data_IF_072449375660
#
_entry.id   IF_072449375660
#
_cell.length_a   1.000
_cell.length_b   1.000
_cell.length_c   1.000
_cell.angle_alpha   90.00
_cell.angle_beta   90.00
_cell.angle_gamma   90.00
#
_symmetry.space_group_name_H-M   'P 1'
#
loop_
_entity.id
_entity.type
_entity.pdbx_description
1 polymer ?
#
# COMPACT_ATOMS: atom_id res chain seq x y z
N UNK A 1 -26.73 25.83 34.57
CA UNK A 1 -25.26 25.57 34.44
C UNK A 1 -24.40 27.26 34.25
N UNK A 2 -23.67 27.41 35.05
CA UNK A 2 -22.84 28.83 35.04
C UNK A 2 -21.68 28.94 34.65
N UNK A 3 -21.38 29.72 33.77
CA UNK A 3 -19.32 30.06 33.23
C UNK A 3 -18.39 29.12 33.82
N UNK A 4 -18.26 29.42 35.41
CA UNK A 4 -16.94 28.49 36.16
C UNK A 4 -17.43 26.98 36.24
N UNK A 5 -18.76 26.44 35.76
CA UNK A 5 -19.49 25.06 35.95
C UNK A 5 -18.64 24.51 34.73
N UNK A 6 -19.08 25.36 33.02
CA UNK A 6 -18.76 25.27 31.99
C UNK A 6 -17.37 24.86 32.49
N UNK A 7 -16.47 25.79 32.28
CA UNK A 7 -15.21 25.87 32.50
C UNK A 7 -14.69 24.28 33.47
N UNK A 8 -14.97 24.02 34.53
CA UNK A 8 -14.43 22.84 35.18
C UNK A 8 -15.02 21.83 34.10
N UNK A 9 -16.01 21.34 33.63
CA UNK A 9 -16.22 20.50 32.68
C UNK A 9 -15.22 20.78 31.48
N UNK A 10 -14.81 21.75 30.75
CA UNK A 10 -13.84 22.06 29.88
C UNK A 10 -12.63 21.36 30.43
N UNK A 11 -11.78 21.35 31.56
CA UNK A 11 -10.94 21.30 32.06
C UNK A 11 -10.94 19.64 32.35
N UNK A 12 -11.94 18.93 32.56
CA UNK A 12 -12.15 17.60 33.02
C UNK A 12 -11.88 16.89 31.27
N UNK A 13 -12.81 17.51 30.46
CA UNK A 13 -12.43 16.96 29.45
C UNK A 13 -11.18 17.05 28.66
N UNK A 14 -10.25 18.37 28.71
CA UNK A 14 -8.85 18.28 28.47
C UNK A 14 -8.21 16.96 29.14
N UNK A 15 -7.83 16.79 30.72
CA UNK A 15 -7.58 15.71 31.21
C UNK A 15 -8.04 14.49 30.65
N UNK A 16 -9.46 13.96 30.40
CA UNK A 16 -9.43 13.06 29.38
C UNK A 16 -9.25 12.53 28.10
N UNK A 17 -8.71 13.78 27.78
CA UNK A 17 -8.57 13.84 26.11
C UNK A 17 -6.85 13.48 26.14
N UNK A 18 -6.11 13.85 27.40
CA UNK A 18 -4.96 13.50 27.32
C UNK A 18 -4.48 12.07 27.63
N UNK A 19 -5.41 11.23 28.40
CA UNK A 19 -5.48 10.39 28.75
C UNK A 19 -5.83 9.28 27.59
N UNK A 20 -6.81 9.67 26.73
CA UNK A 20 -7.11 9.18 25.32
C UNK A 20 -5.54 9.45 24.73
N UNK A 21 -5.79 10.49 24.18
CA UNK A 21 -4.26 10.32 23.27
C UNK A 21 -2.81 10.02 23.73
N UNK A 22 -2.47 9.45 24.83
CA UNK A 22 -1.92 8.93 25.32
C UNK A 22 -1.88 7.37 25.24
N UNK A 23 -3.50 6.99 25.30
CA UNK A 23 -3.85 5.72 25.30
C UNK A 23 -4.15 4.76 23.41
N UNK A 24 -4.00 6.18 22.60
CA UNK A 24 -3.83 5.59 21.18
C UNK A 24 -2.83 5.60 20.73
N UNK A 25 -1.36 6.35 21.31
CA UNK A 25 -0.37 6.29 21.35
C UNK A 25 0.20 5.10 21.25
N UNK A 26 0.29 4.36 22.94
CA UNK A 26 0.15 3.20 22.79
C UNK A 26 -0.18 1.98 22.09
N UNK A 27 -1.75 2.42 21.80
CA UNK A 27 -1.70 1.43 21.14
C UNK A 27 -1.54 1.40 19.64
N UNK A 28 -1.25 2.22 18.65
CA UNK A 28 -0.35 2.56 17.61
C UNK A 28 0.74 2.09 17.52
N UNK A 29 1.58 2.24 18.53
CA UNK A 29 3.46 1.37 18.79
C UNK A 29 2.72 -0.02 18.86
N UNK A 30 1.97 -0.07 19.12
CA UNK A 30 1.58 -2.16 19.48
C UNK A 30 1.30 -2.72 18.00
N UNK A 31 0.11 -2.07 17.09
CA UNK A 31 0.20 -1.92 15.67
C UNK A 31 1.12 -1.79 14.86
N UNK A 32 2.32 -1.37 15.09
CA UNK A 32 3.72 -1.09 14.86
C UNK A 32 3.81 -3.18 14.82
N UNK A 33 4.13 -3.45 15.86
CA UNK A 33 4.72 -4.69 15.99
C UNK A 33 3.86 -5.71 15.59
N UNK A 34 2.21 -5.41 15.60
CA UNK A 34 1.51 -6.34 14.49
C UNK A 34 1.88 -5.90 13.33
N UNK A 35 1.85 -5.12 12.78
CA UNK A 35 2.35 -5.19 11.34
C UNK A 35 3.81 -5.92 10.75
N UNK A 36 4.76 -5.82 11.28
CA UNK A 36 5.91 -6.82 11.89
C UNK A 36 5.82 -7.98 11.75
N UNK A 37 5.20 -8.36 12.27
CA UNK A 37 4.53 -10.04 12.38
C UNK A 37 3.46 -10.61 11.65
N UNK A 38 3.02 -9.85 10.29
CA UNK A 38 2.32 -10.10 9.85
C UNK A 38 3.28 -9.80 8.48
N UNK A 39 4.02 -9.11 8.23
CA UNK A 39 5.21 -9.36 7.12
C UNK A 39 5.81 -10.49 7.16
N UNK A 40 6.56 -10.25 8.59
CA UNK A 40 7.43 -11.79 8.24
C UNK A 40 6.76 -12.99 8.12
N UNK A 41 5.45 -13.16 7.77
CA UNK A 41 4.82 -14.29 7.75
C UNK A 41 3.82 -14.04 6.36
N UNK A 42 3.53 -13.00 5.66
CA UNK A 42 3.13 -12.66 4.77
C UNK A 42 1.50 -12.58 4.83
N UNK A 43 1.02 -12.06 5.75
CA UNK A 43 -0.18 -12.25 6.28
C UNK A 43 -1.05 -11.30 5.99
N UNK A 44 -2.32 -11.09 5.71
CA UNK A 44 -3.24 -9.38 5.22
C UNK A 44 -3.28 -8.95 6.18
N UNK A 45 -2.97 -7.23 6.02
CA UNK A 45 -3.78 -6.53 6.48
C UNK A 45 -4.78 -6.30 7.25
N UNK A 46 -5.62 -6.44 6.99
CA UNK A 46 -6.98 -6.84 7.00
C UNK A 46 -7.24 -8.04 7.65
N UNK A 47 -8.27 -8.19 9.07
CA UNK A 47 -8.58 -9.38 9.59
C UNK A 47 -10.21 -9.21 10.15
N UNK A 48 -11.27 -9.79 9.06
CA UNK A 48 -12.52 -9.31 9.63
C UNK A 48 -13.06 -9.63 11.19
N UNK A 49 -12.33 -10.82 11.03
CA UNK A 49 -13.27 -11.60 12.29
C UNK A 49 -12.56 -10.88 13.93
N UNK A 50 -11.08 -10.67 13.67
CA UNK A 50 -10.42 -9.83 14.76
C UNK A 50 -10.93 -8.07 14.87
N UNK A 51 -11.73 -7.41 13.72
CA UNK A 51 -12.14 -6.36 13.85
C UNK A 51 -13.51 -6.43 14.61
N UNK A 52 -14.76 -7.53 14.22
CA UNK A 52 -15.74 -7.90 15.06
C UNK A 52 -15.35 -8.00 16.35
N UNK A 53 -14.54 -9.05 16.72
CA UNK A 53 -14.68 -9.26 18.50
C UNK A 53 -13.75 -8.11 18.62
N UNK A 54 -12.75 -7.32 18.37
CA UNK A 54 -12.48 -5.34 18.71
C UNK A 54 -13.71 -5.20 19.13
N UNK A 55 -15.18 -4.78 18.10
CA UNK A 55 -16.33 -3.85 18.38
C UNK A 55 -17.05 -4.52 19.53
N UNK A 56 -17.39 -5.94 19.41
CA UNK A 56 -17.81 -6.12 20.37
C UNK A 56 -17.65 -6.33 21.83
N UNK A 57 -16.19 -6.05 21.96
CA UNK A 57 -15.42 -6.31 23.72
C UNK A 57 -15.49 -4.76 23.62
N UNK A 58 -15.41 -3.55 23.13
CA UNK A 58 -15.12 -2.44 23.20
C UNK A 58 -17.03 -1.87 23.80
N UNK A 59 -17.75 -2.27 23.16
CA UNK A 59 -19.19 -1.80 23.59
C UNK A 59 -19.68 -2.95 25.14
N UNK A 60 -19.17 -3.88 25.19
CA UNK A 60 -19.20 -4.77 26.32
C UNK A 60 -18.16 -4.00 27.76
N UNK A 61 -17.41 -2.90 27.57
CA UNK A 61 -16.65 -2.02 28.29
C UNK A 61 -17.69 -1.13 28.64
N UNK A 62 -18.87 -0.80 28.19
CA UNK A 62 -19.56 0.34 28.55
C UNK A 62 -20.57 0.27 29.54
N UNK A 63 -20.35 1.46 30.48
CA UNK A 63 -21.14 1.55 31.48
C UNK A 63 -22.81 1.90 30.81
N UNK A 64 -22.66 2.62 30.34
CA UNK A 64 -23.61 3.23 29.98
C UNK A 64 -23.64 2.63 28.74
N UNK A 65 -24.90 1.96 28.12
CA UNK A 65 -25.72 1.78 26.55
C UNK A 65 -25.74 2.92 26.09
N UNK A 66 -25.80 3.71 26.15
CA UNK A 66 -26.17 5.03 25.26
C UNK A 66 -25.30 5.33 23.99
N UNK A 67 -23.95 5.11 24.71
CA UNK A 67 -22.74 5.68 24.46
C UNK A 67 -22.33 4.51 23.45
N UNK A 68 -22.97 3.50 23.27
CA UNK A 68 -22.48 2.02 22.14
C UNK A 68 -22.16 2.54 21.07
N UNK A 69 -22.67 3.19 20.24
CA UNK A 69 -23.06 3.44 18.77
C UNK A 69 -22.33 4.75 18.40
N UNK A 70 -22.10 5.23 19.37
CA UNK A 70 -20.86 6.48 18.87
C UNK A 70 -19.60 6.00 19.40
N UNK A 71 -19.58 5.30 20.24
CA UNK A 71 -18.24 4.21 20.34
C UNK A 71 -18.19 3.33 19.68
N UNK A 72 -18.73 2.49 18.83
CA UNK A 72 -18.53 1.86 17.67
C UNK A 72 -17.96 2.43 16.57
N UNK A 73 -18.13 3.74 16.18
CA UNK A 73 -17.91 4.73 15.25
C UNK A 73 -16.33 5.39 15.44
N UNK A 74 -16.06 5.69 16.84
CA UNK A 74 -14.83 5.88 17.27
C UNK A 74 -13.88 4.97 17.21
N UNK A 75 -14.10 3.43 17.31
CA UNK A 75 -13.50 2.47 17.20
C UNK A 75 -13.27 1.77 15.78
N UNK A 76 -14.20 1.97 14.73
CA UNK A 76 -14.21 1.62 13.52
C UNK A 76 -12.76 2.84 12.68
N UNK A 77 -13.19 4.07 13.21
CA UNK A 77 -12.16 4.78 12.65
C UNK A 77 -10.85 4.66 13.40
N UNK A 78 -10.80 4.65 14.56
CA UNK A 78 -9.29 3.63 15.12
C UNK A 78 -8.66 2.44 14.27
N UNK A 79 -9.40 1.97 14.20
CA UNK A 79 -9.38 0.54 13.44
C UNK A 79 -8.89 0.58 12.25
N UNK A 80 -9.54 1.72 10.98
CA UNK A 80 -9.14 2.15 9.77
C UNK A 80 -8.13 2.71 10.00
N UNK A 81 -7.74 3.43 10.72
CA UNK A 81 -6.43 4.49 10.68
C UNK A 81 -5.08 3.37 11.29
N UNK A 82 -5.85 2.27 12.10
CA UNK A 82 -4.43 1.21 12.48
C UNK A 82 -4.03 0.43 11.25
N UNK A 83 -5.33 0.66 9.90
CA UNK A 83 -4.84 -0.47 8.81
C UNK A 83 -4.33 0.56 7.85
N UNK A 84 -4.54 1.95 8.28
CA UNK A 84 -3.58 2.50 6.82
C UNK A 84 -2.20 3.08 7.59
N UNK A 85 -2.02 2.86 8.89
CA UNK A 85 -0.35 2.47 9.32
C UNK A 85 0.37 1.72 9.11
N UNK A 86 -0.44 0.38 9.10
CA UNK A 86 0.29 -0.71 8.98
C UNK A 86 0.56 -1.14 6.86
N UNK A 87 -0.42 -0.30 6.40
CA UNK A 87 0.12 -0.25 4.96
C UNK A 87 1.04 0.84 4.59
N UNK A 88 1.04 1.40 5.31
CA UNK A 88 2.09 2.39 5.16
C UNK A 88 3.97 2.05 5.00
N UNK A 89 3.59 0.84 6.63
CA UNK A 89 4.75 0.26 7.20
C UNK A 89 5.18 -0.56 6.10
N UNK A 90 4.45 -1.53 5.76
CA UNK A 90 4.31 -1.83 4.85
C UNK A 90 5.11 -2.12 3.40
N UNK A 91 4.16 -0.96 2.82
CA UNK A 91 4.66 -0.38 1.48
C UNK A 91 5.86 -0.08 1.92
N UNK A 92 6.75 0.87 2.74
CA UNK A 92 8.17 1.55 2.65
C UNK A 92 8.71 0.33 2.88
N UNK A 93 8.54 -0.91 3.69
CA UNK A 93 9.23 -2.11 3.61
C UNK A 93 10.02 -2.74 2.28
N UNK A 94 8.49 -3.01 1.45
CA UNK A 94 8.62 -3.58 0.43
C UNK A 94 9.51 -2.74 -0.44
N UNK A 95 9.45 -0.98 -0.65
CA UNK A 95 10.10 -0.15 -1.52
C UNK A 95 11.83 -0.42 -0.82
N UNK A 96 12.25 -0.21 0.10
CA UNK A 96 13.39 -0.49 0.86
C UNK A 96 13.59 -2.00 0.36
N UNK A 97 13.11 -2.81 0.21
CA UNK A 97 13.78 -4.67 -0.12
C UNK A 97 14.38 -4.11 -1.62
N UNK A 98 12.64 -3.56 -2.20
CA UNK A 98 13.30 -3.32 -4.13
C UNK A 98 14.59 -2.75 -3.98
N UNK A 99 14.84 -1.73 -2.95
CA UNK A 99 16.00 -0.49 -3.40
C UNK A 99 17.51 -1.36 -3.37
N UNK A 100 17.24 -2.69 -2.33
CA UNK A 100 18.09 -2.98 -2.02
C UNK A 100 18.51 -4.25 -2.80
N UNK A 101 17.36 -4.86 -3.78
CA UNK A 101 17.31 -5.95 -4.65
C UNK A 101 19.04 -5.93 -5.97
N UNK A 102 19.11 -7.12 -5.96
CA UNK A 102 19.91 -6.86 -7.56
C UNK A 102 18.98 -6.25 -8.58
N UNK A 103 20.04 -5.90 -9.63
CA UNK A 103 19.30 -4.74 -10.08
C UNK A 103 18.76 -5.90 -11.54
N UNK A 104 17.21 -5.56 -11.70
CA UNK A 104 16.46 -6.48 -12.57
C UNK A 104 16.72 -5.74 -14.06
N UNK A 105 16.90 -7.06 -14.95
CA UNK A 105 17.45 -6.60 -16.61
C UNK A 105 16.05 -6.53 -17.30
N UNK A 106 15.67 -5.27 -17.76
CA UNK A 106 14.03 -4.95 -18.49
C UNK A 106 14.70 -4.64 -20.06
N UNK A 107 13.69 -5.41 -20.38
CA UNK A 107 13.80 -5.06 -22.33
C UNK A 107 12.81 -3.89 -22.41
N UNK A 108 13.17 -3.08 -23.83
CA UNK A 108 12.04 -1.87 -24.36
C UNK A 108 12.83 -2.09 -25.62
N UNK A 109 11.40 -2.13 -26.73
CA UNK A 109 11.54 -1.15 -27.86
C UNK A 109 11.84 0.05 -27.92
N UNK A 110 12.59 0.04 -29.08
CA UNK A 110 13.24 1.51 -29.47
C UNK A 110 14.42 2.04 -29.04
N UNK A 111 14.69 3.42 -28.97
CA UNK A 111 16.04 3.82 -28.25
C UNK A 111 15.45 4.35 -26.66
N UNK A 112 16.76 4.85 -26.42
CA UNK A 112 16.42 5.66 -25.08
C UNK A 112 15.64 7.04 -25.40
N UNK A 113 14.85 7.24 -24.38
CA UNK A 113 13.50 8.80 -24.29
C UNK A 113 12.53 8.22 -25.63
N UNK A 114 12.71 6.57 -26.37
CA UNK A 114 11.24 6.61 -27.06
C UNK A 114 9.77 6.42 -25.72
N UNK A 115 8.69 6.22 -25.95
CA UNK A 115 7.41 6.12 -25.21
C UNK A 115 7.77 4.43 -24.48
N UNK A 116 8.16 3.47 -25.41
CA UNK A 116 8.61 2.15 -24.13
C UNK A 116 9.64 2.60 -23.45
N UNK A 117 10.81 3.49 -23.64
CA UNK A 117 11.89 3.56 -22.21
C UNK A 117 10.98 4.27 -21.18
N UNK A 118 9.88 5.28 -21.85
CA UNK A 118 9.79 6.40 -21.11
C UNK A 118 8.65 5.82 -19.36
N UNK A 119 7.72 4.60 -20.23
CA UNK A 119 7.07 3.59 -20.11
C UNK A 119 7.51 2.72 -18.71
N UNK A 120 8.95 2.47 -19.18
CA UNK A 120 10.07 1.95 -17.86
C UNK A 120 10.52 2.48 -17.09
N UNK A 121 10.99 3.59 -17.39
CA UNK A 121 11.33 4.48 -16.21
C UNK A 121 10.15 4.96 -15.47
N UNK A 122 9.11 5.27 -16.41
CA UNK A 122 7.56 5.76 -15.00
C UNK A 122 7.42 4.53 -14.10
N UNK A 123 7.31 3.00 -14.92
CA UNK A 123 6.56 2.04 -13.86
C UNK A 123 7.46 1.30 -12.83
N UNK A 124 9.02 1.26 -13.31
CA UNK A 124 10.10 0.36 -12.62
C UNK A 124 10.72 1.67 -12.16
N UNK A 125 10.47 3.53 -11.56
CA UNK A 125 11.16 4.06 -11.48
C UNK A 125 11.75 3.82 -9.86
N UNK A 126 11.20 3.46 -8.90
CA UNK A 126 12.14 2.72 -7.83
C UNK A 126 12.55 1.66 -7.35
N UNK A 127 12.79 0.95 -8.66
CA UNK A 127 13.47 -0.17 -8.64
C UNK A 127 14.77 -0.32 -8.96
N UNK A 128 15.67 -0.78 -8.55
CA UNK A 128 17.31 -1.16 -8.94
C UNK A 128 17.15 -1.74 -10.64
N UNK A 129 17.71 -1.16 -11.62
CA UNK A 129 17.25 -1.77 -13.25
C UNK A 129 18.40 -2.11 -14.12
N UNK A 130 18.52 -2.92 -15.30
CA UNK A 130 19.75 -2.82 -16.10
C UNK A 130 18.57 -2.91 -17.04
N UNK A 131 18.71 -1.49 -17.76
CA UNK A 131 17.93 -1.16 -19.69
C UNK A 131 18.07 -1.75 -19.93
N UNK A 132 17.80 -2.51 -21.03
CA UNK A 132 18.14 -3.20 -22.64
C UNK A 132 17.49 -2.78 -23.73
N UNK A 133 17.89 -1.83 -24.75
CA UNK A 133 17.18 -1.80 -25.60
C UNK A 133 17.17 -3.09 -26.87
N UNK A 134 15.71 -3.39 -27.50
CA UNK A 134 15.53 -3.59 -28.73
C UNK A 134 15.44 -2.92 -30.10
N UNK A 135 15.55 -3.17 -31.27
CA UNK A 135 14.83 -2.86 -32.02
C UNK A 135 13.13 -3.53 -32.29
N UNK A 136 13.55 -4.69 -32.30
CA UNK A 136 12.36 -5.25 -33.09
C UNK A 136 11.13 -5.67 -31.37
N UNK A 137 10.08 -5.46 -31.76
CA UNK A 137 9.13 -6.28 -30.67
C UNK A 137 9.19 -7.70 -30.46
N UNK A 138 9.44 -8.35 -31.46
CA UNK A 138 9.85 -9.82 -31.05
C UNK A 138 10.95 -10.16 -30.32
N UNK A 139 12.53 -8.99 -30.62
CA UNK A 139 13.62 -9.53 -29.85
C UNK A 139 13.31 -9.10 -28.38
N UNK A 140 12.60 -8.37 -28.22
CA UNK A 140 11.91 -8.38 -26.44
C UNK A 140 11.07 -9.29 -25.79
N UNK A 141 10.17 -9.96 -26.25
CA UNK A 141 9.73 -11.14 -26.63
C UNK A 141 10.71 -12.02 -25.86
N UNK A 142 11.53 -12.21 -26.91
CA UNK A 142 12.54 -13.80 -27.30
C UNK A 142 13.32 -13.37 -26.04
N UNK A 143 14.08 -12.48 -26.01
CA UNK A 143 14.73 -12.08 -24.60
C UNK A 143 13.91 -12.28 -23.36
N UNK A 144 13.08 -11.71 -22.81
CA UNK A 144 12.17 -12.38 -21.93
C UNK A 144 11.96 -13.73 -21.64
N UNK A 145 11.75 -14.76 -22.72
CA UNK A 145 11.44 -16.14 -23.03
C UNK A 145 12.60 -16.89 -22.75
N UNK A 146 13.76 -15.98 -23.16
CA UNK A 146 15.53 -16.69 -22.84
C UNK A 146 15.53 -16.88 -21.32
N UNK A 147 14.95 -15.81 -20.86
CA UNK A 147 15.01 -15.02 -19.34
C UNK A 147 16.77 -14.05 -19.37
N UNK A 148 16.84 -13.80 -20.94
CA UNK A 148 18.12 -12.28 -20.30
C UNK A 148 17.22 -11.28 -19.98
N UNK A 149 16.21 -10.77 -20.15
CA UNK A 149 15.48 -9.88 -19.16
C UNK A 149 14.27 -10.60 -18.44
N UNK A 150 14.34 -9.68 -17.40
CA UNK A 150 12.98 -10.35 -16.07
C UNK A 150 11.33 -9.68 -16.82
N UNK A 151 11.72 -8.47 -17.48
CA UNK A 151 10.53 -7.84 -17.70
C UNK A 151 10.89 -7.45 -19.71
N UNK A 152 9.68 -7.65 -20.26
CA UNK A 152 9.44 -6.42 -21.35
C UNK A 152 8.53 -5.41 -21.18
N UNK A 153 8.90 -4.42 -21.85
CA UNK A 153 7.80 -3.40 -22.17
C UNK A 153 7.52 -3.16 -23.99
N UNK A 154 6.34 -3.48 -24.25
CA UNK A 154 5.83 -3.09 -25.42
C UNK A 154 4.51 -2.37 -25.70
N UNK A 155 4.35 -1.41 -26.35
CA UNK A 155 3.30 -0.91 -26.86
C UNK A 155 2.40 -1.22 -27.35
N UNK A 156 1.19 -1.33 -26.76
CA UNK A 156 0.23 -1.76 -27.71
C UNK A 156 -0.59 -1.31 -27.74
N UNK A 157 -0.87 0.42 -27.93
CA UNK A 157 -1.49 1.08 -29.22
C UNK A 157 -0.49 2.67 -29.30
N UNK A 158 -0.90 2.80 -30.72
CA UNK A 158 -0.21 4.42 -31.04
C UNK A 158 -1.46 5.11 -30.95
N UNK A 159 -1.18 6.33 -30.61
CA UNK A 159 -2.16 7.58 -31.03
C UNK A 159 -2.62 7.98 -32.63
N UNK A 160 -1.54 7.35 -33.73
CA UNK A 160 -1.72 7.61 -34.73
C UNK A 160 -2.48 7.05 -35.38
N UNK A 161 -2.27 5.46 -35.23
CA UNK A 161 -2.58 4.09 -35.73
C UNK A 161 -3.07 3.06 -35.33
N UNK A 162 -3.25 3.32 -33.96
CA UNK A 162 -4.63 2.42 -32.97
C UNK A 162 -3.60 1.25 -32.88
N UNK A 163 -4.12 0.16 -32.49
CA UNK A 163 -3.47 -0.91 -31.95
C UNK A 163 -2.37 -1.33 -32.77
N UNK A 164 -1.54 -1.86 -32.25
CA UNK A 164 -0.06 -2.38 -32.99
C UNK A 164 -0.33 -3.78 -32.80
N UNK A 165 -0.97 -4.60 -34.32
CA UNK A 165 -1.33 -5.74 -34.63
C UNK A 165 0.07 -7.04 -34.12
N UNK A 166 1.45 -6.55 -34.78
CA UNK A 166 2.03 -7.18 -34.45
C UNK A 166 2.33 -7.98 -33.15
N UNK A 167 2.23 -6.76 -32.23
CA UNK A 167 2.60 -7.14 -30.43
C UNK A 167 1.33 -8.21 -30.00
N UNK A 168 0.08 -7.34 -30.88
CA UNK A 168 -0.71 -8.70 -30.31
C UNK A 168 -0.77 -10.34 -30.76
N UNK A 169 -0.29 -10.73 -32.28
CA UNK A 169 0.32 -11.29 -32.52
C UNK A 169 1.31 -12.20 -31.95
N UNK A 170 2.25 -11.32 -31.58
CA UNK A 170 3.74 -11.73 -30.59
C UNK A 170 3.20 -12.32 -29.09
N UNK A 171 1.72 -11.63 -28.39
CA UNK A 171 1.37 -11.88 -27.28
C UNK A 171 0.41 -13.76 -27.36
N UNK A 172 0.36 -13.94 -28.49
CA UNK A 172 -0.83 -14.82 -28.82
C UNK A 172 0.51 -16.07 -28.64
N UNK A 173 1.22 -15.97 -30.06
CA UNK A 173 2.24 -16.59 -29.87
C UNK A 173 3.20 -17.23 -28.68
N UNK A 174 3.51 -16.48 -27.69
CA UNK A 174 4.53 -16.78 -26.71
C UNK A 174 3.55 -17.20 -25.31
#
# INVERSE_FOLDING_TARGET
MTEPELEALRREIDELDQILTGALEKRMDAVKQVAAYKEARSLPVLDREREQKVLAKTTGYLHNPEYAAPMQDIMEKVMETSRNLQIGILTEAMKKRARCADPIRIGYQGVQGSFSHQALEDYFAEIPKIEMNYIHFEDVVMAVKKGEVKYGVLPIENSSTGGITEVYDLMRQY
#
